data_IF_681787387728
#
_entry.id   IF_681787387728
#
_cell.length_a   1.000
_cell.length_b   1.000
_cell.length_c   1.000
_cell.angle_alpha   90.00
_cell.angle_beta   90.00
_cell.angle_gamma   90.00
#
_symmetry.space_group_name_H-M   'P 1'
#
loop_
_entity.id
_entity.type
_entity.pdbx_description
1 polymer ?
#
# COMPACT_ATOMS: atom_id res chain seq x y z
N UNK A 1 -4.34 -11.70 -8.50
CA UNK A 1 -4.42 -10.49 -7.65
C UNK A 1 -3.61 -9.50 -7.57
N UNK A 2 -4.04 -8.56 -8.03
CA UNK A 2 -2.69 -7.20 -7.71
C UNK A 2 -2.21 -7.21 -6.57
N UNK A 3 -0.66 -6.56 -6.77
CA UNK A 3 0.24 -6.00 -5.65
C UNK A 3 -0.47 -5.13 -4.59
N UNK A 4 -1.35 -4.41 -5.12
CA UNK A 4 -2.23 -3.14 -4.54
C UNK A 4 -3.12 -4.21 -3.13
N UNK A 5 -3.80 -4.87 -4.06
CA UNK A 5 -4.32 -5.84 -3.02
C UNK A 5 -3.85 -6.52 -1.94
N UNK A 6 -3.09 -7.25 -2.19
CA UNK A 6 -2.18 -8.01 -1.27
C UNK A 6 -1.48 -7.34 0.37
N UNK A 7 -0.88 -5.88 -0.95
CA UNK A 7 -0.09 -4.73 0.57
C UNK A 7 -1.77 -4.23 1.75
N UNK A 8 -2.81 -4.03 0.47
CA UNK A 8 -3.87 -3.32 1.85
C UNK A 8 -4.48 -4.59 2.59
N UNK A 9 -4.53 -5.68 2.04
CA UNK A 9 -5.13 -6.82 3.04
C UNK A 9 -3.82 -7.76 4.11
N UNK A 10 -2.46 -7.15 3.41
CA UNK A 10 -1.72 -7.33 4.76
C UNK A 10 -1.54 -6.15 5.56
N UNK A 11 -1.63 -5.16 5.24
CA UNK A 11 -1.84 -3.92 5.55
C UNK A 11 -2.96 -3.68 7.00
N UNK A 12 -4.00 -4.39 6.69
CA UNK A 12 -5.46 -4.55 7.04
C UNK A 12 -5.58 -6.11 8.33
N UNK A 13 -4.55 -7.00 7.84
CA UNK A 13 -4.83 -7.90 9.03
C UNK A 13 -3.63 -7.98 9.70
N UNK A 14 -2.33 -7.57 9.45
CA UNK A 14 -1.13 -7.35 10.31
C UNK A 14 -1.24 -6.36 11.13
N UNK A 15 -1.95 -4.99 10.74
CA UNK A 15 -1.27 -3.51 11.22
C UNK A 15 -0.02 -3.23 10.94
N UNK A 16 0.53 -3.97 9.90
CA UNK A 16 1.85 -3.44 9.76
C UNK A 16 2.45 -2.08 9.20
N UNK A 17 3.66 -1.76 9.54
CA UNK A 17 3.73 -0.56 9.05
C UNK A 17 4.25 -0.33 7.60
N UNK A 18 3.43 0.57 7.02
CA UNK A 18 3.04 1.28 5.73
C UNK A 18 4.44 0.95 4.97
N UNK A 19 5.40 1.70 5.31
CA UNK A 19 6.87 1.66 4.72
C UNK A 19 7.70 0.15 4.93
N UNK A 20 7.42 -0.89 6.04
CA UNK A 20 7.57 -2.20 6.11
C UNK A 20 6.59 -2.83 4.92
N UNK A 21 5.54 -2.16 4.47
CA UNK A 21 4.90 -3.24 3.26
C UNK A 21 5.38 -2.54 2.47
N UNK A 22 5.94 -1.31 2.34
CA UNK A 22 6.35 -0.61 0.62
C UNK A 22 7.35 -1.95 0.50
N UNK A 23 7.96 -1.64 1.14
CA UNK A 23 9.85 -2.07 1.16
C UNK A 23 9.36 -3.76 0.51
N UNK A 24 8.58 -3.85 1.42
CA UNK A 24 8.40 -5.85 1.12
C UNK A 24 7.73 -6.30 -0.16
N UNK A 25 6.78 -5.31 -0.51
CA UNK A 25 6.28 -5.52 -1.82
C UNK A 25 7.37 -4.69 -3.39
N UNK A 26 8.28 -4.07 -3.21
CA UNK A 26 9.05 -2.94 -3.44
C UNK A 26 8.21 -1.82 -4.51
N UNK A 27 7.50 -1.49 -3.85
CA UNK A 27 6.56 -0.34 -3.97
C UNK A 27 6.92 1.22 -3.25
N UNK A 28 6.91 2.49 -3.67
CA UNK A 28 7.24 3.36 -3.32
C UNK A 28 6.18 4.04 -1.99
N UNK A 29 6.79 4.28 -1.02
CA UNK A 29 6.18 4.59 0.28
C UNK A 29 4.38 5.58 0.27
N UNK A 30 4.60 6.67 -0.91
CA UNK A 30 3.42 7.53 -1.40
C UNK A 30 3.00 6.17 -2.01
N UNK A 31 3.01 5.73 -3.06
CA UNK A 31 2.05 4.61 -3.39
C UNK A 31 1.46 3.67 -2.73
N UNK A 32 1.88 3.36 -1.34
CA UNK A 32 1.24 2.44 -0.95
C UNK A 32 0.98 3.32 0.15
N UNK A 33 0.90 4.05 0.88
CA UNK A 33 0.08 5.03 1.52
C UNK A 33 -1.09 5.34 0.75
N UNK A 34 -1.25 6.07 -0.76
CA UNK A 34 -2.18 6.28 -1.53
C UNK A 34 -2.84 5.32 -1.90
N UNK A 35 -2.23 3.56 -1.74
CA UNK A 35 -3.36 2.71 -1.82
C UNK A 35 -4.45 1.61 -0.65
N UNK A 36 -3.56 2.47 0.33
CA UNK A 36 -4.41 2.10 1.91
C UNK A 36 -5.46 3.40 2.06
N UNK A 37 -4.96 4.48 2.25
CA UNK A 37 -6.14 5.87 2.38
C UNK A 37 -7.07 5.96 1.43
N UNK A 38 -7.12 5.05 0.18
CA UNK A 38 -8.13 5.31 -0.73
C UNK A 38 -7.77 6.94 -1.46
N UNK A 39 -6.52 7.17 -1.64
CA UNK A 39 -6.34 8.33 -2.39
C UNK A 39 -6.01 7.75 -3.80
N UNK A 40 -6.40 7.75 -4.25
CA UNK A 40 -5.93 7.17 -5.80
C UNK A 40 -5.80 8.40 -6.29
N UNK A 41 -4.27 8.23 -6.97
CA UNK A 41 -3.52 9.31 -7.06
C UNK A 41 -4.11 10.64 -8.32
N UNK A 42 -5.04 10.62 -8.31
CA UNK A 42 -5.66 11.88 -9.35
C UNK A 42 -3.86 12.98 -9.37
N UNK A 43 -3.16 12.35 -10.17
CA UNK A 43 -2.63 13.38 -10.82
C UNK A 43 -3.31 13.60 -11.98
N UNK A 44 -4.08 14.96 -12.40
CA UNK A 44 -4.51 15.32 -13.74
C UNK A 44 -3.37 16.60 -13.56
#
# INVERSE_FOLDING_TARGET
MGIRARLVEEYRQTGASLHSLARKYGVGDGTAWGWVKGKGVRHS
#
